data_IF_951414019453
#
_entry.id   IF_951414019453
#
_cell.length_a   1.000
_cell.length_b   1.000
_cell.length_c   1.000
_cell.angle_alpha   90.00
_cell.angle_beta   90.00
_cell.angle_gamma   90.00
#
_symmetry.space_group_name_H-M   'P 1'
#
loop_
_entity.id
_entity.type
_entity.pdbx_description
1 polymer ?
#
# COMPACT_ATOMS: atom_id res chain seq x y z
N UNK A 1 4.19 10.14 5.18
CA UNK A 1 3.17 9.07 4.40
C UNK A 1 2.00 9.34 4.61
N UNK A 2 1.49 7.95 5.44
CA UNK A 2 0.22 8.32 5.85
C UNK A 2 -1.14 9.41 5.11
N UNK A 3 -0.51 11.13 5.93
CA UNK A 3 -1.31 11.96 5.65
C UNK A 3 -0.91 12.49 4.19
N UNK A 4 0.13 12.03 3.64
CA UNK A 4 0.08 12.10 2.18
C UNK A 4 -1.04 11.40 0.88
N UNK A 5 -1.13 9.99 1.63
CA UNK A 5 -1.79 9.08 0.98
C UNK A 5 -3.18 9.25 1.48
N UNK A 6 -4.20 10.15 2.33
CA UNK A 6 -5.33 10.29 2.60
C UNK A 6 -5.20 11.28 1.54
N UNK A 7 -4.57 12.92 1.61
CA UNK A 7 -4.24 13.73 1.30
C UNK A 7 -4.99 14.06 -0.71
N UNK A 8 -3.78 12.23 -0.84
CA UNK A 8 -4.47 12.25 -2.91
C UNK A 8 -5.51 11.54 -2.74
N UNK A 9 -6.19 11.34 -1.70
CA UNK A 9 -7.41 10.34 -2.03
C UNK A 9 -8.48 11.43 -1.87
N UNK A 10 -8.17 12.31 -0.79
CA UNK A 10 -9.09 13.43 -0.16
C UNK A 10 -9.12 13.97 -1.92
N UNK A 11 -8.26 14.59 -2.42
CA UNK A 11 -8.25 15.44 -3.45
C UNK A 11 -9.16 14.64 -4.70
N UNK A 12 -9.11 13.82 -4.26
CA UNK A 12 -10.05 13.39 -5.37
C UNK A 12 -11.16 13.05 -5.20
N UNK A 13 -11.99 13.51 -4.26
CA UNK A 13 -13.14 13.60 -3.76
C UNK A 13 -13.94 12.39 -2.98
N UNK A 14 -12.80 11.17 -3.03
CA UNK A 14 -13.36 9.97 -1.96
C UNK A 14 -12.65 9.78 -0.72
N UNK A 15 -13.49 9.15 -0.20
CA UNK A 15 -13.04 8.64 1.77
C UNK A 15 -12.36 7.46 1.58
N UNK A 16 -11.50 7.56 3.13
CA UNK A 16 -10.16 6.82 3.16
C UNK A 16 -10.57 5.93 4.27
N UNK A 17 -10.30 4.52 4.66
CA UNK A 17 -10.47 3.92 5.60
C UNK A 17 -9.62 2.91 5.82
N UNK A 18 -8.52 3.15 7.16
CA UNK A 18 -7.63 2.08 7.31
C UNK A 18 -8.03 0.46 8.11
N UNK A 19 -7.48 -0.25 7.57
CA UNK A 19 -7.40 -1.71 7.84
C UNK A 19 -6.15 -2.04 7.93
N UNK A 20 -5.96 -2.72 9.73
CA UNK A 20 -4.72 -3.76 9.91
C UNK A 20 -4.92 -5.18 9.61
N UNK A 21 -4.01 -5.16 8.68
CA UNK A 21 -4.26 -6.89 8.36
C UNK A 21 -2.87 -7.77 9.11
N UNK A 22 -3.70 -8.41 9.60
CA UNK A 22 -2.94 -9.52 10.61
C UNK A 22 -2.77 -11.05 9.59
N UNK A 23 -3.19 -11.80 8.68
CA UNK A 23 -3.33 -13.12 8.70
C UNK A 23 -1.34 -13.37 7.59
N UNK A 24 -0.95 -12.02 7.44
CA UNK A 24 0.43 -12.47 6.32
C UNK A 24 1.07 -10.77 6.92
N UNK A 25 2.22 -10.95 6.61
CA UNK A 25 2.98 -9.47 6.42
C UNK A 25 3.73 -9.31 4.87
N UNK A 26 2.91 -10.35 3.97
CA UNK A 26 3.14 -9.66 2.33
C UNK A 26 1.97 -8.52 2.09
N UNK A 27 2.66 -7.82 1.26
CA UNK A 27 2.34 -6.49 0.71
C UNK A 27 1.02 -6.60 0.05
N UNK A 28 1.29 -7.77 -0.64
CA UNK A 28 0.57 -8.05 -2.18
C UNK A 28 -1.15 -8.68 -1.85
N UNK A 29 -0.65 -9.60 -0.57
CA UNK A 29 -1.91 -9.90 0.04
C UNK A 29 -2.75 -9.13 1.29
N UNK A 30 -1.99 -8.09 1.77
CA UNK A 30 -2.24 -7.35 2.54
C UNK A 30 -3.22 -6.33 1.63
N UNK A 31 -2.68 -5.73 0.33
CA UNK A 31 -3.45 -4.50 -0.07
C UNK A 31 -4.87 -5.39 -0.75
N UNK A 32 -4.72 -6.70 -1.19
CA UNK A 32 -5.98 -7.27 -1.91
C UNK A 32 -7.10 -7.33 -0.89
N UNK A 33 -6.01 -8.09 0.54
CA UNK A 33 -7.02 -7.89 1.52
C UNK A 33 -7.98 -6.64 1.65
N UNK A 34 -6.98 -5.47 1.98
CA UNK A 34 -7.82 -4.01 1.56
C UNK A 34 -8.52 -3.75 0.56
N UNK A 35 -8.54 -4.72 -0.48
CA UNK A 35 -9.47 -4.39 -1.54
C UNK A 35 -10.58 -4.56 -1.64
N UNK A 36 -11.18 -5.93 -0.76
CA UNK A 36 -11.81 -7.07 -0.55
C UNK A 36 -13.08 -6.41 0.46
N UNK A 37 -11.99 -5.66 1.03
CA UNK A 37 -13.23 -4.99 2.28
C UNK A 37 -13.32 -4.07 1.73
N UNK A 38 -13.18 -3.17 0.73
CA UNK A 38 -13.19 -1.61 0.18
C UNK A 38 -14.61 -2.04 -0.89
N UNK A 39 -15.52 -1.12 -0.60
CA UNK A 39 -16.53 -0.60 -1.06
C UNK A 39 -16.39 -0.65 -2.92
N UNK A 40 -15.21 0.31 -3.10
CA UNK A 40 -14.51 0.65 -4.79
C UNK A 40 -14.14 -0.72 -5.13
N UNK A 41 -13.81 -1.80 -4.71
CA UNK A 41 -12.79 -2.82 -4.73
C UNK A 41 -11.60 -2.65 -4.68
N UNK A 42 -11.11 -1.25 -4.46
CA UNK A 42 -9.55 -1.13 -4.78
C UNK A 42 -8.88 -0.73 -3.13
N UNK A 43 -7.66 -1.20 -3.01
CA UNK A 43 -7.17 -1.38 -1.41
C UNK A 43 -5.54 -1.02 -1.71
N UNK A 44 -4.94 -0.19 -1.21
CA UNK A 44 -3.53 -0.18 -1.02
C UNK A 44 -3.12 -0.50 0.49
N UNK A 45 -1.99 -1.64 -0.16
CA UNK A 45 -1.30 -2.11 1.08
C UNK A 45 0.01 -1.54 1.42
N UNK A 46 0.49 -1.74 2.57
CA UNK A 46 1.83 -1.15 2.68
C UNK A 46 2.32 -1.43 3.98
N UNK A 47 3.72 -2.00 3.66
CA UNK A 47 4.49 -2.66 5.05
C UNK A 47 5.20 -1.39 5.78
N UNK A 48 5.34 -1.79 6.95
CA UNK A 48 6.30 -0.92 7.79
C UNK A 48 7.73 -0.31 7.57
N UNK A 49 8.77 -0.87 6.25
CA UNK A 49 9.41 -0.70 5.63
C UNK A 49 9.19 -0.09 4.45
N UNK A 50 8.01 0.17 4.36
CA UNK A 50 7.55 1.45 3.27
C UNK A 50 7.29 0.95 1.61
N UNK A 51 7.23 -0.25 1.45
CA UNK A 51 6.81 -1.17 0.13
C UNK A 51 5.38 -0.98 -0.14
N UNK A 52 4.86 -0.34 -1.01
CA UNK A 52 3.65 0.20 -1.15
C UNK A 52 2.73 -0.72 -2.82
N UNK A 53 1.53 -1.02 -2.48
CA UNK A 53 1.21 -1.43 -3.62
C UNK A 53 -0.28 -0.95 -3.46
N UNK A 54 -1.31 -0.68 -5.19
CA UNK A 54 -2.52 -0.52 -5.31
C UNK A 54 -3.03 -1.79 -5.54
N UNK A 55 -4.30 -2.43 -5.82
CA UNK A 55 -4.71 -3.53 -5.59
C UNK A 55 -6.02 -3.46 -5.78
N UNK A 56 -6.84 -4.13 -6.31
CA UNK A 56 -8.22 -4.80 -7.11
C UNK A 56 -8.27 -5.77 -6.80
N UNK A 57 -9.79 -5.44 -5.76
CA UNK A 57 -10.56 -7.25 -5.30
C UNK A 57 -10.64 -8.61 -6.45
N UNK A 58 -11.03 -7.91 -8.02
CA UNK A 58 -10.60 -9.06 -8.84
C UNK A 58 -9.09 -9.74 -9.57
N UNK A 59 -8.41 -8.67 -8.68
CA UNK A 59 -6.81 -9.22 -9.69
C UNK A 59 -6.80 -10.55 -8.57
N UNK A 60 -5.96 -11.76 -9.10
CA UNK A 60 -5.13 -12.61 -8.77
C UNK A 60 -4.26 -11.92 -7.30
N UNK A 61 -3.85 -12.48 -6.22
CA UNK A 61 -3.12 -11.92 -5.26
C UNK A 61 -1.94 -11.66 -5.41
N UNK A 62 -1.24 -11.58 -5.82
CA UNK A 62 0.27 -11.73 -6.45
C UNK A 62 0.34 -10.18 -7.66
N UNK A 63 -0.88 -10.23 -8.43
CA UNK A 63 -1.06 -9.25 -9.37
C UNK A 63 -1.32 -7.92 -9.00
N UNK A 64 -1.21 -6.60 -9.45
CA UNK A 64 -1.76 -5.56 -8.66
C UNK A 64 -2.06 -4.29 -10.06
N UNK A 65 -2.78 -3.51 -9.79
CA UNK A 65 -2.75 -1.84 -10.76
C UNK A 65 -1.57 -1.31 -10.93
N UNK A 66 -0.83 -1.16 -9.79
CA UNK A 66 0.54 -0.53 -9.91
C UNK A 66 1.36 -0.81 -8.62
N UNK A 67 2.55 -0.96 -8.28
CA UNK A 67 3.97 -1.60 -7.45
C UNK A 67 4.97 -0.59 -7.54
N UNK A 68 5.39 -0.54 -6.08
CA UNK A 68 6.10 0.25 -5.31
C UNK A 68 7.06 -0.23 -5.01
N UNK A 69 8.17 -1.56 -5.47
CA UNK A 69 8.79 -2.26 -5.13
C UNK A 69 10.20 -1.65 -4.44
N UNK A 70 10.91 -0.36 -4.77
CA UNK A 70 11.93 0.10 -4.14
C UNK A 70 11.49 1.05 -2.89
N UNK A 71 11.00 0.61 -1.77
CA UNK A 71 10.66 1.52 -0.57
C UNK A 71 11.46 2.60 -0.40
N UNK A 72 13.07 2.73 -0.86
CA UNK A 72 13.85 3.85 -0.28
C UNK A 72 13.17 4.74 -1.48
N UNK A 73 12.97 4.50 -2.69
CA UNK A 73 12.97 5.38 -3.26
C UNK A 73 11.47 6.80 -3.71
N UNK A 74 10.45 5.61 -2.46
CA UNK A 74 9.26 6.57 -2.42
C UNK A 74 9.26 7.32 -1.46
N UNK A 75 8.65 8.90 -2.05
CA UNK A 75 9.11 10.22 -1.66
C UNK A 75 7.50 10.80 -1.23
N UNK A 76 7.46 12.11 -0.05
CA UNK A 76 6.14 12.18 0.13
C UNK A 76 5.26 12.96 -0.97
N UNK A 77 5.54 13.48 -2.00
CA UNK A 77 5.06 13.13 -3.36
C UNK A 77 4.51 12.12 -4.14
N UNK A 78 5.21 11.14 -3.91
CA UNK A 78 4.78 9.72 -4.82
C UNK A 78 4.09 9.27 -3.98
N UNK A 79 3.79 9.59 -2.12
CA UNK A 79 2.86 9.00 -1.66
C UNK A 79 1.52 9.50 -1.97
N UNK A 80 1.40 10.77 -1.80
CA UNK A 80 0.32 11.54 -2.55
C UNK A 80 -0.23 11.55 -3.83
N UNK A 81 0.74 10.79 -4.79
CA UNK A 81 0.27 10.17 -6.16
C UNK A 81 -0.17 9.34 -6.05
N UNK A 82 0.43 8.06 -5.46
CA UNK A 82 -0.12 6.76 -5.01
C UNK A 82 -2.05 6.84 -4.35
N UNK A 83 -2.22 7.95 -3.44
CA UNK A 83 -3.45 8.02 -2.93
C UNK A 83 -4.45 8.71 -4.25
N UNK A 84 -4.02 9.70 -4.63
CA UNK A 84 -4.79 9.90 -6.18
C UNK A 84 -5.10 8.78 -6.83
N UNK A 85 -4.27 8.21 -7.74
CA UNK A 85 -4.77 7.44 -8.60
C UNK A 85 -5.57 6.10 -7.88
N UNK A 86 -5.03 5.46 -6.44
CA UNK A 86 -5.80 4.96 -6.18
C UNK A 86 -7.57 5.15 -5.87
N UNK A 87 -7.56 6.41 -5.83
CA UNK A 87 -8.97 7.28 -6.17
C UNK A 87 -9.61 7.09 -7.61
N UNK A 88 -8.78 7.62 -8.41
CA UNK A 88 -8.89 7.48 -9.66
C UNK A 88 -9.61 6.27 -9.82
N UNK A 89 -9.14 4.97 -9.72
CA UNK A 89 -8.73 3.64 -10.16
C UNK A 89 -10.40 3.49 -9.77
N UNK A 90 -10.69 3.61 -8.04
CA UNK A 90 -11.72 3.40 -7.66
C UNK A 90 -13.11 4.21 -8.18
N UNK A 91 -13.04 5.58 -8.54
CA UNK A 91 -14.19 5.91 -9.78
C UNK A 91 -14.54 5.30 -11.25
N UNK A 92 -13.54 4.29 -11.34
CA UNK A 92 -13.10 3.28 -12.65
C UNK A 92 -12.73 4.01 -13.55
N UNK A 93 -11.86 5.19 -13.58
CA UNK A 93 -10.67 5.81 -14.39
C UNK A 93 -9.90 5.11 -15.11
N UNK A 94 -8.96 5.78 -15.90
CA UNK A 94 -7.67 5.05 -16.50
C UNK A 94 -6.74 6.30 -16.20
N UNK A 95 -6.18 6.53 -15.17
CA UNK A 95 -4.94 7.28 -14.98
C UNK A 95 -3.81 6.72 -15.25
N UNK A 96 -3.08 7.73 -15.37
CA UNK A 96 -1.71 7.94 -15.99
C UNK A 96 -0.60 6.93 -14.62
N UNK A 97 0.04 5.69 -14.82
CA UNK A 97 0.71 5.26 -13.54
C UNK A 97 1.16 6.44 -12.99
N UNK A 98 1.79 6.30 -11.63
CA UNK A 98 2.74 7.06 -10.52
C UNK A 98 4.56 6.77 -11.36
N UNK A 99 4.91 8.00 -11.44
CA UNK A 99 6.27 7.43 -12.52
C UNK A 99 7.31 6.66 -11.11
N UNK A 100 7.34 5.36 -11.54
CA UNK A 100 8.53 4.67 -10.78
C UNK A 100 9.73 4.90 -10.89
N UNK A 101 10.36 5.76 -9.65
CA UNK A 101 11.77 5.62 -9.65
C UNK A 101 12.63 4.18 -9.52
N UNK A 102 13.49 4.26 -10.15
CA UNK A 102 14.27 2.60 -10.16
C UNK A 102 15.53 3.11 -9.85
N UNK A 103 16.54 2.40 -9.06
CA UNK A 103 18.13 2.58 -8.40
C UNK A 103 18.53 1.01 -8.59
N UNK A 104 19.25 0.46 -9.51
CA UNK A 104 19.90 -0.75 -9.72
C UNK A 104 20.58 -0.55 -8.15
N UNK A 105 21.29 -0.20 -7.57
CA UNK A 105 22.22 0.40 -6.42
C UNK A 105 21.03 -0.38 -5.29
N UNK A 106 19.75 -0.36 -5.20
CA UNK A 106 18.09 -0.17 -4.14
C UNK A 106 18.43 -1.39 -3.37
N UNK A 107 18.67 -3.08 -4.30
CA UNK A 107 18.76 -3.92 -3.46
C UNK A 107 20.40 -4.22 -2.84
N UNK A 108 21.72 -3.80 -3.23
CA UNK A 108 22.94 -3.74 -2.65
C UNK A 108 23.13 -3.23 -1.61
N UNK A 109 22.31 -1.79 -1.54
CA UNK A 109 22.72 -1.17 -0.72
C UNK A 109 21.05 -1.72 0.50
N UNK A 110 20.48 -1.93 0.26
CA UNK A 110 19.19 -1.95 1.23
C UNK A 110 18.47 -3.41 1.42
N UNK A 111 18.83 -4.38 0.50
CA UNK A 111 18.64 -5.37 0.65
C UNK A 111 18.76 -6.48 2.27
N UNK A 112 19.45 -6.29 2.66
CA UNK A 112 19.69 -6.88 4.05
C UNK A 112 18.95 -6.19 5.32
N UNK A 113 18.41 -5.10 5.27
CA UNK A 113 17.64 -3.90 5.76
C UNK A 113 16.56 -4.39 5.48
N UNK A 114 15.99 -4.12 4.26
CA UNK A 114 14.29 -4.93 3.93
C UNK A 114 14.23 -6.48 4.31
N UNK A 115 15.18 -7.01 4.55
CA UNK A 115 14.50 -7.95 5.04
C UNK A 115 14.60 -8.33 6.35
N UNK A 116 15.76 -7.55 7.35
CA UNK A 116 15.50 -7.28 8.42
C UNK A 116 14.29 -6.98 9.50
N UNK A 117 13.97 -5.70 8.82
CA UNK A 117 12.42 -5.39 8.98
C UNK A 117 11.63 -6.09 8.46
N UNK A 118 11.67 -6.52 7.87
CA UNK A 118 10.21 -8.01 7.34
C UNK A 118 9.80 -8.63 8.05
N UNK A 119 10.91 -9.60 8.90
CA UNK A 119 11.64 -10.76 9.70
C UNK A 119 10.40 -9.72 10.58
N UNK A 120 11.00 -9.00 11.44
CA UNK A 120 10.44 -8.37 12.67
C UNK A 120 8.67 -7.90 12.50
N UNK A 121 8.49 -7.58 10.77
CA UNK A 121 7.10 -7.15 11.24
C UNK A 121 6.04 -8.32 10.72
N UNK A 122 6.79 -9.41 10.30
CA UNK A 122 6.21 -10.94 10.68
C UNK A 122 6.11 -11.35 11.83
N UNK A 123 7.24 -11.13 12.94
CA UNK A 123 6.57 -11.44 14.47
C UNK A 123 5.21 -11.09 14.69
N UNK A 124 4.52 -9.91 14.26
CA UNK A 124 3.44 -9.69 14.70
C UNK A 124 1.97 -10.13 13.61
N UNK A 125 2.77 -11.65 13.04
CA UNK A 125 1.30 -11.64 11.95
C UNK A 125 0.60 -13.04 12.98
N UNK A 126 -0.33 -12.48 12.50
CA UNK A 126 -1.65 -13.67 12.89
C UNK A 126 -2.45 -13.93 12.24
N UNK A 127 -2.45 -15.25 11.57
CA UNK A 127 -2.98 -15.95 10.60
C UNK A 127 -4.75 -16.30 11.64
N UNK A 128 -5.04 -16.36 12.56
CA UNK A 128 -6.06 -16.48 13.12
C UNK A 128 -7.35 -15.15 13.69
N UNK A 129 -6.20 -13.79 13.23
CA UNK A 129 -6.92 -12.38 13.58
C UNK A 129 -7.22 -12.04 12.63
N UNK A 130 -8.20 -11.34 12.65
CA UNK A 130 -9.22 -11.09 11.51
C UNK A 130 -8.79 -9.60 11.23
N UNK A 131 -8.72 -8.92 10.23
CA UNK A 131 -8.64 -7.36 9.65
C UNK A 131 -9.02 -6.41 11.05
N UNK A 132 -8.83 -5.74 11.54
CA UNK A 132 -9.40 -4.62 11.97
C UNK A 132 -8.95 -2.91 11.50
N UNK A 133 -10.29 -2.65 11.46
CA UNK A 133 -10.46 -1.11 11.40
C UNK A 133 -9.82 -0.15 12.52
N UNK A 134 -8.91 0.64 11.93
CA UNK A 134 -8.36 1.25 12.41
C UNK A 134 -8.66 3.31 12.69
N UNK A 135 -9.05 3.80 14.07
CA UNK A 135 -8.66 5.28 13.60
C UNK A 135 -7.37 5.89 14.01
N UNK A 136 -6.59 6.49 12.85
CA UNK A 136 -5.48 7.35 13.30
C UNK A 136 -5.63 8.57 13.99
N UNK A 137 -5.16 8.99 14.70
CA UNK A 137 -4.59 10.20 15.50
C UNK A 137 -3.48 10.66 14.47
N UNK A 138 -3.44 11.93 13.98
CA UNK A 138 -2.49 12.61 13.96
C UNK A 138 -1.82 13.31 15.12
N UNK A 139 -1.10 13.15 15.21
CA UNK A 139 0.23 14.48 16.57
C UNK A 139 0.72 15.64 15.87
#
# INVERSE_FOLDING_TARGET
>A
MLKEIIAGIEEEGLNYRFVKIYRTSDVCFVAHDAAELSGSGVGIGIQSKGTTVIHQKDLFPLSNLELFSQAPLIDLPTFRAIGKNAAKYAKNESPAPVPVKNDQMARPKYQAIAALLHIKETEYADRNKKPQELKIEFK
#
